data_IF_468896732333
#
_entry.id   IF_468896732333
#
_cell.length_a   1.000
_cell.length_b   1.000
_cell.length_c   1.000
_cell.angle_alpha   90.00
_cell.angle_beta   90.00
_cell.angle_gamma   90.00
#
_symmetry.space_group_name_H-M   'P 1'
#
loop_
_entity.id
_entity.type
_entity.pdbx_description
1 polymer ?
#
# COMPACT_ATOMS: atom_id res chain seq x y z
N UNK A 1 -31.53 13.74 52.93
CA UNK A 1 -31.05 14.15 51.52
C UNK A 1 -29.47 15.10 51.34
N UNK A 2 -29.28 15.54 52.39
CA UNK A 2 -28.25 16.14 52.49
C UNK A 2 -26.67 15.12 52.24
N UNK A 3 -26.89 14.38 52.60
CA UNK A 3 -25.90 12.87 52.53
C UNK A 3 -25.68 11.97 51.13
N UNK A 4 -26.68 12.14 50.58
CA UNK A 4 -26.95 11.94 49.09
C UNK A 4 -26.32 12.37 48.21
N UNK A 5 -26.42 13.68 48.13
CA UNK A 5 -25.85 15.06 47.25
C UNK A 5 -23.97 14.53 47.38
N UNK A 6 -23.91 14.48 48.99
CA UNK A 6 -22.19 14.38 49.07
C UNK A 6 -21.65 12.67 48.37
N UNK A 7 -22.51 11.81 48.12
CA UNK A 7 -21.89 10.77 47.45
C UNK A 7 -21.84 10.79 46.33
N UNK A 8 -22.71 12.04 45.77
CA UNK A 8 -23.39 11.83 43.97
C UNK A 8 -21.76 13.17 43.61
N UNK A 9 -21.76 14.12 44.39
CA UNK A 9 -20.23 15.03 44.13
C UNK A 9 -19.11 14.09 44.00
N UNK A 10 -18.98 13.21 44.99
CA UNK A 10 -17.79 12.48 45.04
C UNK A 10 -17.51 11.50 43.95
N UNK A 11 -18.26 11.17 42.84
CA UNK A 11 -18.34 9.98 42.27
C UNK A 11 -18.02 10.89 40.98
N UNK A 12 -18.75 12.15 40.60
CA UNK A 12 -17.96 12.98 39.53
C UNK A 12 -16.84 13.42 39.66
N UNK A 13 -16.05 12.85 40.20
CA UNK A 13 -14.66 13.16 40.51
C UNK A 13 -14.23 12.26 40.00
N UNK A 14 -14.37 10.87 39.87
CA UNK A 14 -13.59 10.38 39.05
C UNK A 14 -13.77 9.18 37.55
N UNK A 15 -14.44 10.57 37.10
CA UNK A 15 -14.50 10.59 35.44
C UNK A 15 -13.06 10.43 34.71
N UNK A 16 -12.62 9.47 33.93
CA UNK A 16 -11.59 9.34 33.60
C UNK A 16 -11.49 10.29 32.81
N UNK A 17 -10.18 10.87 32.77
CA UNK A 17 -9.65 11.92 31.60
C UNK A 17 -10.40 11.20 30.46
N UNK A 18 -11.11 12.64 29.48
CA UNK A 18 -11.25 11.92 28.32
C UNK A 18 -10.09 11.67 27.50
N UNK A 19 -9.73 10.93 26.88
CA UNK A 19 -8.96 10.12 25.62
C UNK A 19 -8.11 11.75 25.63
N UNK A 20 -7.05 11.74 25.83
CA UNK A 20 -6.17 13.00 25.45
C UNK A 20 -5.06 11.59 24.86
N UNK A 21 -5.83 12.15 22.89
CA UNK A 21 -5.28 11.71 21.84
C UNK A 21 -3.56 12.53 21.98
N UNK A 22 -2.46 11.65 21.65
CA UNK A 22 -0.97 11.97 21.52
C UNK A 22 -1.37 13.07 20.59
N UNK A 23 -0.52 14.13 21.06
CA UNK A 23 -0.24 15.02 19.65
C UNK A 23 0.61 14.60 18.40
N UNK A 24 0.71 13.02 18.35
CA UNK A 24 0.97 12.15 16.93
C UNK A 24 -0.14 11.82 16.80
N UNK A 25 -0.72 11.26 17.19
CA UNK A 25 -2.22 11.01 17.11
C UNK A 25 -3.01 12.21 16.17
N UNK A 26 -2.99 13.26 16.92
CA UNK A 26 -3.95 14.74 16.43
C UNK A 26 -2.65 15.38 15.09
N UNK A 27 -1.77 14.97 14.80
CA UNK A 27 -0.95 14.81 14.10
C UNK A 27 -1.44 13.65 12.35
N UNK A 28 -1.38 13.02 13.07
CA UNK A 28 -1.75 11.37 11.81
C UNK A 28 -2.97 12.34 11.75
N UNK A 29 -4.02 12.43 12.04
CA UNK A 29 -5.55 12.72 11.72
C UNK A 29 -5.43 14.22 10.71
N UNK A 30 -5.00 15.07 11.26
CA UNK A 30 -4.72 16.09 10.28
C UNK A 30 -4.04 15.69 8.82
N UNK A 31 -2.87 14.95 9.25
CA UNK A 31 -2.49 14.55 7.69
C UNK A 31 -3.18 13.79 6.83
N UNK A 32 -4.20 12.95 7.56
CA UNK A 32 -5.12 12.29 6.80
C UNK A 32 -6.56 12.87 6.84
N UNK A 33 -6.62 14.21 6.96
CA UNK A 33 -8.50 15.14 6.86
C UNK A 33 -8.33 15.29 5.31
N UNK A 34 -7.37 15.42 4.12
CA UNK A 34 -7.46 16.01 3.14
C UNK A 34 -5.95 15.22 2.03
N UNK A 35 -6.11 15.66 0.69
CA UNK A 35 -5.20 15.34 -0.40
C UNK A 35 -4.96 16.66 -0.95
N UNK A 36 -3.37 17.39 -1.07
CA UNK A 36 -3.12 17.63 -2.16
C UNK A 36 -2.01 17.44 -2.86
N UNK A 37 -1.73 16.99 -4.14
CA UNK A 37 -1.15 16.55 -4.53
C UNK A 37 0.06 17.62 -5.42
N UNK A 38 -0.12 18.53 -5.10
CA UNK A 38 0.86 20.18 -5.31
C UNK A 38 1.53 20.17 -4.03
N UNK A 39 1.61 19.93 -2.70
CA UNK A 39 1.67 20.65 -1.94
C UNK A 39 3.09 20.02 -1.51
N UNK A 40 4.28 21.61 -1.64
CA UNK A 40 5.89 21.09 -1.44
C UNK A 40 5.77 21.20 0.01
N UNK A 41 7.58 20.73 0.09
CA UNK A 41 8.05 20.96 1.84
C UNK A 41 7.64 22.13 2.40
N UNK A 42 7.63 23.48 1.41
CA UNK A 42 7.26 24.90 2.05
C UNK A 42 5.72 24.49 2.50
N UNK A 43 5.05 24.48 2.21
CA UNK A 43 3.72 24.55 1.99
C UNK A 43 3.07 23.52 3.18
N UNK A 44 3.86 22.32 3.16
CA UNK A 44 3.37 21.07 4.35
C UNK A 44 3.66 22.04 5.53
N UNK A 45 5.12 22.52 5.24
CA UNK A 45 5.52 22.86 7.25
C UNK A 45 4.66 24.52 7.59
N UNK A 46 4.07 25.07 6.28
CA UNK A 46 3.10 26.27 6.46
C UNK A 46 1.74 25.73 7.13
N UNK A 47 1.40 24.83 6.56
CA UNK A 47 0.20 24.30 6.72
C UNK A 47 0.08 23.69 8.31
N UNK A 48 1.33 23.02 8.72
CA UNK A 48 1.28 22.38 9.87
C UNK A 48 1.48 23.43 10.89
N UNK A 49 1.95 24.30 10.62
CA UNK A 49 2.36 25.46 11.42
C UNK A 49 1.14 26.31 11.97
N UNK A 50 0.47 26.51 10.38
CA UNK A 50 -0.90 27.30 10.85
C UNK A 50 -2.14 26.65 11.77
N UNK A 51 -1.97 24.84 11.86
CA UNK A 51 -2.61 24.24 12.58
C UNK A 51 -2.09 23.70 13.91
N UNK A 52 -1.28 25.01 14.07
CA UNK A 52 -0.04 25.01 15.62
C UNK A 52 0.86 23.55 16.09
N UNK A 53 1.26 23.40 14.84
CA UNK A 53 2.72 22.30 15.51
C UNK A 53 3.82 23.26 14.83
N UNK A 54 4.90 22.55 15.45
CA UNK A 54 6.01 23.63 15.15
C UNK A 54 7.01 22.80 14.33
N UNK A 55 6.49 23.31 12.59
CA UNK A 55 6.70 22.57 11.68
C UNK A 55 7.79 23.33 11.18
N UNK A 56 8.73 22.63 10.46
CA UNK A 56 9.74 23.51 9.95
C UNK A 56 10.55 22.52 8.34
N UNK A 57 10.69 23.39 7.24
CA UNK A 57 11.18 22.35 6.58
C UNK A 57 12.75 21.83 6.83
N UNK A 58 13.44 20.66 5.88
CA UNK A 58 14.70 20.24 6.38
C UNK A 58 15.60 21.21 5.45
N UNK A 59 16.94 21.16 6.06
CA UNK A 59 17.88 22.35 5.39
C UNK A 59 17.93 21.92 3.89
N UNK A 60 17.60 20.57 3.54
CA UNK A 60 18.35 20.48 2.01
C UNK A 60 16.77 20.45 1.54
N UNK A 61 15.47 21.26 2.21
CA UNK A 61 13.98 21.45 1.64
C UNK A 61 13.88 19.80 1.45
N UNK A 62 14.07 18.34 1.45
CA UNK A 62 13.79 16.87 1.18
C UNK A 62 12.48 16.65 1.84
N UNK A 63 12.73 16.79 3.60
CA UNK A 63 11.18 16.64 3.77
C UNK A 63 10.74 17.47 4.87
N UNK A 64 9.87 17.76 5.87
CA UNK A 64 9.54 18.27 7.14
C UNK A 64 9.72 17.96 8.10
N UNK A 65 10.30 18.81 9.20
CA UNK A 65 10.49 18.35 10.85
C UNK A 65 9.37 18.44 11.50
N UNK A 66 8.86 18.28 12.80
CA UNK A 66 7.74 18.43 13.33
C UNK A 66 8.37 18.06 14.71
N UNK A 67 8.36 18.95 15.50
CA UNK A 67 8.27 18.70 17.23
C UNK A 67 7.98 18.90 17.85
N UNK A 68 7.46 17.69 18.39
CA UNK A 68 6.43 17.83 19.53
C UNK A 68 7.06 18.08 20.88
N UNK A 69 5.59 18.32 21.66
CA UNK A 69 6.00 18.94 22.92
C UNK A 69 6.64 17.90 24.10
N UNK A 70 6.86 16.40 23.85
CA UNK A 70 7.35 15.76 24.63
C UNK A 70 9.14 15.60 24.17
N UNK A 71 9.42 16.80 23.32
CA UNK A 71 10.72 16.86 22.52
C UNK A 71 10.99 15.90 21.81
N UNK A 72 10.43 14.96 21.05
CA UNK A 72 10.37 14.19 20.35
C UNK A 72 10.21 14.96 18.53
N UNK A 73 10.98 14.65 17.57
CA UNK A 73 11.09 14.58 16.37
C UNK A 73 10.66 13.74 15.72
N UNK A 74 9.30 14.33 14.85
CA UNK A 74 8.95 12.78 13.73
C UNK A 74 9.30 13.84 12.06
N UNK A 75 9.23 13.22 10.71
CA UNK A 75 9.47 13.56 9.79
C UNK A 75 8.30 13.80 8.64
N UNK A 76 8.26 14.18 7.75
CA UNK A 76 6.89 13.97 7.28
C UNK A 76 7.50 14.31 5.31
N UNK A 77 7.03 13.41 4.62
CA UNK A 77 7.31 13.75 3.63
C UNK A 77 5.97 14.28 2.41
N UNK A 78 5.58 15.02 2.09
CA UNK A 78 4.31 15.00 1.24
C UNK A 78 4.43 14.55 -0.24
N UNK A 79 3.31 14.32 -0.45
CA UNK A 79 2.63 13.30 -1.30
C UNK A 79 2.94 11.97 -1.31
N UNK A 80 3.28 11.79 0.37
CA UNK A 80 3.78 9.88 0.16
C UNK A 80 3.06 8.92 -0.55
N UNK A 81 3.43 7.46 -0.59
CA UNK A 81 3.30 6.50 -0.48
C UNK A 81 1.71 6.07 -0.40
N UNK A 82 0.72 7.06 0.47
CA UNK A 82 -0.22 6.74 0.78
C UNK A 82 -1.21 7.70 0.57
N UNK A 83 -3.11 7.89 0.17
CA UNK A 83 -3.46 8.69 -0.27
C UNK A 83 -3.94 9.51 1.01
N UNK A 84 -2.98 10.50 1.39
CA UNK A 84 -3.07 10.96 2.46
C UNK A 84 -1.95 12.90 2.40
N UNK A 85 -1.83 13.72 2.89
CA UNK A 85 -1.06 14.80 2.85
C UNK A 85 0.31 14.66 2.68
N UNK A 86 1.07 13.85 4.07
CA UNK A 86 1.85 13.35 4.06
C UNK A 86 2.47 12.03 4.81
N UNK A 87 3.27 11.05 4.21
CA UNK A 87 3.25 9.86 5.01
C UNK A 87 4.66 10.98 6.08
N UNK A 88 4.62 9.96 7.40
CA UNK A 88 4.84 10.09 8.84
C UNK A 88 5.56 9.37 8.96
N UNK A 89 7.33 9.71 9.38
CA UNK A 89 8.16 8.89 10.05
C UNK A 89 8.94 9.05 10.94
N UNK A 90 9.28 8.21 11.91
CA UNK A 90 9.84 8.11 13.46
C UNK A 90 11.46 8.31 13.12
N UNK A 91 12.33 8.37 12.19
CA UNK A 91 13.54 8.79 11.86
C UNK A 91 13.68 9.49 10.57
N UNK A 92 14.63 10.49 10.51
CA UNK A 92 14.93 11.16 9.51
C UNK A 92 15.03 10.23 8.45
N UNK A 93 14.65 10.68 7.11
CA UNK A 93 14.68 9.89 6.00
C UNK A 93 16.22 9.78 5.65
N UNK A 94 16.68 8.81 5.30
CA UNK A 94 18.13 8.71 5.46
C UNK A 94 18.77 8.51 3.56
N UNK A 95 17.56 8.42 2.35
CA UNK A 95 17.56 8.94 1.73
C UNK A 95 17.04 9.91 0.81
N UNK A 96 17.90 10.75 -0.02
CA UNK A 96 17.15 11.35 -0.34
C UNK A 96 16.15 11.17 -2.16
N UNK A 97 15.45 10.78 -0.83
CA UNK A 97 14.04 10.76 -1.95
C UNK A 97 13.50 12.20 -2.26
N UNK A 98 13.91 12.76 -3.20
CA UNK A 98 13.02 13.55 -4.05
C UNK A 98 11.69 12.97 -4.42
N UNK A 99 10.96 13.97 -5.35
CA UNK A 99 9.46 13.50 -5.75
C UNK A 99 9.02 12.44 -5.73
N UNK A 100 7.99 11.92 -4.68
CA UNK A 100 7.81 11.22 -4.75
C UNK A 100 7.26 10.13 -6.24
N UNK A 101 7.28 9.34 -6.63
CA UNK A 101 7.05 8.75 -7.61
C UNK A 101 5.44 8.73 -7.99
N UNK A 102 4.91 9.40 -9.06
CA UNK A 102 3.57 9.79 -9.69
C UNK A 102 3.80 7.69 -9.96
N UNK A 103 2.91 7.45 -9.17
CA UNK A 103 2.24 6.43 -9.83
C UNK A 103 1.75 6.73 -11.16
N UNK A 104 2.51 6.09 -12.50
CA UNK A 104 2.00 6.56 -13.57
C UNK A 104 0.56 6.67 -14.04
N UNK A 105 -0.88 7.33 -14.56
CA UNK A 105 -1.92 6.92 -14.19
C UNK A 105 -2.33 5.45 -14.96
N UNK A 106 -1.65 5.19 -16.42
CA UNK A 106 -1.15 3.86 -16.84
C UNK A 106 -0.90 2.45 -16.20
N UNK A 107 0.12 2.97 -14.39
CA UNK A 107 0.56 2.15 -13.90
C UNK A 107 -0.57 1.34 -12.99
N UNK A 108 -1.52 1.35 -12.49
CA UNK A 108 -2.95 0.49 -12.11
C UNK A 108 -3.91 0.51 -13.17
N UNK A 109 -3.96 -1.18 -13.96
CA UNK A 109 -5.22 -0.42 -15.05
C UNK A 109 -6.08 -1.26 -14.11
N UNK A 110 -7.41 -1.02 -14.14
CA UNK A 110 -9.00 -1.10 -14.06
C UNK A 110 -9.40 -1.80 -14.78
N UNK A 111 -10.37 -3.09 -14.35
CA UNK A 111 -11.29 -3.96 -14.67
C UNK A 111 -10.83 -4.41 -16.04
N UNK A 112 -9.33 -4.63 -16.27
CA UNK A 112 -9.28 -5.18 -17.44
C UNK A 112 -9.31 -6.61 -17.59
N UNK A 113 -9.62 -6.96 -19.22
CA UNK A 113 -9.21 -8.60 -19.43
C UNK A 113 -8.44 -8.65 -20.50
N UNK A 114 -7.62 -10.08 -19.97
CA UNK A 114 -6.39 -10.15 -20.53
C UNK A 114 -6.72 -11.68 -22.01
N UNK A 115 -6.18 -11.79 -22.64
CA UNK A 115 -6.46 -12.90 -23.92
C UNK A 115 -5.67 -13.90 -23.17
N UNK A 116 -5.78 -15.13 -23.33
CA UNK A 116 -5.67 -16.37 -22.61
C UNK A 116 -4.76 -16.96 -24.13
N UNK A 117 -3.42 -17.64 -24.02
CA UNK A 117 -2.36 -17.82 -24.93
C UNK A 117 -2.67 -19.16 -25.07
N UNK A 118 -2.88 -19.68 -26.39
CA UNK A 118 -3.39 -21.59 -26.88
C UNK A 118 -1.94 -21.78 -27.21
N UNK A 119 -0.96 -21.46 -26.73
CA UNK A 119 0.53 -21.19 -27.45
C UNK A 119 1.02 -23.04 -26.44
N UNK A 120 0.89 -23.74 -27.04
CA UNK A 120 1.04 -25.37 -26.12
C UNK A 120 2.46 -25.26 -25.39
N UNK A 121 3.64 -24.91 -26.49
CA UNK A 121 4.76 -25.26 -26.08
C UNK A 121 5.55 -23.93 -24.75
N UNK A 122 4.58 -22.68 -25.26
CA UNK A 122 4.69 -21.89 -23.80
C UNK A 122 4.20 -22.25 -22.79
N UNK A 123 3.57 -22.75 -22.63
CA UNK A 123 2.73 -23.53 -21.61
C UNK A 123 3.38 -24.42 -21.02
N UNK A 124 4.07 -25.38 -21.96
CA UNK A 124 4.41 -26.27 -21.50
C UNK A 124 6.35 -25.97 -20.66
N UNK A 125 6.79 -25.23 -21.56
CA UNK A 125 7.78 -24.19 -20.82
C UNK A 125 7.36 -23.67 -19.68
N UNK A 126 6.44 -22.71 -19.40
CA UNK A 126 6.49 -21.97 -18.45
C UNK A 126 6.08 -22.83 -17.03
N UNK A 127 4.98 -24.21 -17.26
CA UNK A 127 5.21 -25.07 -16.37
C UNK A 127 5.87 -26.03 -15.79
N UNK A 128 7.32 -25.89 -16.24
CA UNK A 128 8.65 -26.28 -16.18
C UNK A 128 9.68 -25.09 -14.90
N UNK A 129 9.28 -24.15 -15.23
CA UNK A 129 10.25 -23.50 -14.59
C UNK A 129 9.74 -23.59 -12.61
N UNK A 130 8.85 -23.69 -12.49
CA UNK A 130 8.36 -23.67 -11.47
C UNK A 130 7.68 -25.11 -10.76
N UNK A 131 7.74 -25.50 -9.51
CA UNK A 131 6.78 -26.49 -8.75
C UNK A 131 5.86 -25.77 -8.22
N UNK A 132 4.67 -26.53 -8.17
CA UNK A 132 3.34 -25.92 -7.57
C UNK A 132 3.30 -26.94 -6.06
N UNK A 133 3.04 -26.64 -4.92
CA UNK A 133 2.40 -25.01 -5.07
C UNK A 133 3.91 -24.08 -4.63
N UNK A 134 3.98 -22.99 -5.07
CA UNK A 134 4.99 -22.25 -4.94
C UNK A 134 5.15 -21.70 -3.49
N UNK A 135 3.69 -21.65 -2.44
CA UNK A 135 3.76 -21.39 -1.21
C UNK A 135 2.48 -21.84 -0.88
N UNK A 136 1.95 -22.30 0.50
CA UNK A 136 1.57 -22.71 0.90
C UNK A 136 -0.12 -21.75 0.81
N UNK A 137 -1.09 -22.65 0.62
CA UNK A 137 -2.39 -21.87 0.79
C UNK A 137 -2.66 -20.35 1.91
N UNK A 138 -3.55 -19.81 1.28
CA UNK A 138 -3.31 -18.23 1.94
C UNK A 138 -2.27 -17.30 1.87
N UNK A 139 -1.00 -17.71 1.45
CA UNK A 139 0.18 -16.97 1.08
C UNK A 139 0.27 -16.38 -0.53
N UNK A 140 -1.00 -16.24 -1.04
CA UNK A 140 -1.00 -15.70 -2.58
C UNK A 140 0.08 -14.33 -2.82
N UNK A 141 0.56 -13.10 -2.00
CA UNK A 141 0.93 -12.28 -1.73
C UNK A 141 2.46 -12.60 -1.86
N UNK A 142 3.13 -13.39 -1.13
CA UNK A 142 4.55 -13.68 -1.05
C UNK A 142 4.81 -14.84 -2.41
N UNK A 143 3.36 -15.68 -2.32
CA UNK A 143 3.67 -16.70 -3.60
C UNK A 143 3.66 -16.27 -5.21
N UNK A 144 2.97 -14.84 -5.08
CA UNK A 144 2.76 -13.98 -6.57
C UNK A 144 3.85 -13.49 -6.94
N UNK A 145 4.64 -12.43 -5.71
CA UNK A 145 6.30 -12.44 -5.73
C UNK A 145 7.53 -13.42 -6.12
N UNK A 146 7.21 -14.35 -5.65
CA UNK A 146 8.30 -15.75 -5.83
C UNK A 146 8.20 -15.54 -7.60
N UNK A 147 6.80 -15.96 -8.39
CA UNK A 147 6.93 -16.36 -9.54
C UNK A 147 6.96 -15.17 -10.28
N UNK A 148 6.87 -13.83 -9.54
CA UNK A 148 7.26 -12.63 -10.33
C UNK A 148 8.84 -12.41 -10.97
N UNK A 149 9.45 -13.00 -9.82
CA UNK A 149 10.56 -12.72 -9.48
C UNK A 149 11.25 -14.08 -10.85
N UNK A 150 10.88 -15.45 -10.39
CA UNK A 150 11.35 -16.52 -11.77
C UNK A 150 10.99 -16.72 -12.95
N UNK A 151 9.58 -15.79 -13.30
CA UNK A 151 9.72 -15.45 -14.34
C UNK A 151 10.19 -14.28 -15.02
N UNK A 152 10.10 -13.34 -14.34
CA UNK A 152 11.41 -12.05 -15.09
C UNK A 152 12.79 -12.77 -14.93
N UNK A 153 13.34 -13.50 -13.97
CA UNK A 153 14.95 -13.63 -13.93
C UNK A 153 14.84 -15.07 -15.80
N UNK A 154 14.20 -15.02 -15.82
CA UNK A 154 13.56 -15.90 -17.23
C UNK A 154 13.32 -14.82 -18.07
N UNK A 155 13.58 -13.46 -18.42
CA UNK A 155 13.22 -12.43 -18.91
C UNK A 155 11.70 -12.46 -19.77
N UNK A 156 10.70 -12.99 -18.39
CA UNK A 156 9.68 -12.98 -19.31
C UNK A 156 9.11 -11.58 -18.84
N UNK A 157 7.70 -10.85 -19.28
CA UNK A 157 6.88 -9.93 -18.81
C UNK A 157 5.95 -10.43 -17.97
N UNK A 158 5.89 -9.96 -16.82
CA UNK A 158 4.95 -10.55 -15.73
C UNK A 158 4.01 -9.26 -15.65
N UNK A 159 3.06 -9.54 -15.07
CA UNK A 159 1.13 -8.37 -14.52
C UNK A 159 1.16 -9.08 -13.51
N UNK A 160 0.63 -8.68 -12.60
CA UNK A 160 -0.31 -8.66 -11.46
C UNK A 160 -1.16 -8.76 -11.40
N UNK A 161 -2.56 -9.02 -10.77
CA UNK A 161 -3.65 -9.57 -11.21
C UNK A 161 -4.54 -9.39 -9.73
N UNK A 162 -5.25 -9.05 -9.50
CA UNK A 162 -5.68 -8.26 -8.15
C UNK A 162 -7.25 -8.12 -7.85
N UNK A 163 -7.41 -9.39 -7.48
CA UNK A 163 -9.29 -9.02 -6.89
C UNK A 163 -9.54 -8.90 -5.31
N UNK A 164 -9.82 -7.64 -5.12
CA UNK A 164 -10.02 -7.27 -3.82
C UNK A 164 -12.08 -8.15 -2.97
N UNK A 165 -12.66 -8.74 -3.88
CA UNK A 165 -13.32 -9.76 -3.52
C UNK A 165 -12.87 -11.30 -3.02
N UNK A 166 -11.88 -11.54 -3.15
CA UNK A 166 -11.01 -13.04 -3.18
C UNK A 166 -11.47 -13.33 -2.02
N UNK A 167 -10.60 -14.84 -1.85
CA UNK A 167 -10.85 -15.82 -0.99
C UNK A 167 -10.64 -15.70 0.70
N UNK A 168 -10.82 -14.81 0.99
CA UNK A 168 -10.43 -13.94 2.21
C UNK A 168 -11.03 -12.63 2.58
N UNK A 169 -10.79 -11.69 3.72
CA UNK A 169 -11.03 -10.40 3.79
C UNK A 169 -9.95 -9.13 3.32
N UNK A 170 -8.81 -9.91 2.33
CA UNK A 170 -7.87 -9.23 2.07
C UNK A 170 -7.41 -9.09 1.03
N UNK A 171 -8.13 -10.40 0.19
CA UNK A 171 -8.66 -10.27 -1.66
C UNK A 171 -7.46 -11.26 -2.15
N UNK A 172 -7.41 -11.53 -3.18
CA UNK A 172 -6.96 -12.63 -3.77
C UNK A 172 -5.62 -11.47 -4.95
N UNK A 173 -4.44 -12.29 -5.24
CA UNK A 173 -3.28 -12.15 -6.12
C UNK A 173 -2.89 -12.95 -6.43
N UNK A 174 -2.90 -12.89 -8.04
CA UNK A 174 -1.71 -14.23 -9.01
C UNK A 174 -1.24 -13.03 -10.00
N UNK A 175 -0.62 -13.96 -10.70
CA UNK A 175 0.50 -13.68 -12.03
C UNK A 175 0.04 -13.62 -13.15
N UNK A 176 0.14 -12.74 -14.20
CA UNK A 176 0.00 -13.53 -15.67
C UNK A 176 1.10 -13.16 -16.68
N UNK A 177 1.63 -14.09 -17.26
CA UNK A 177 2.78 -14.11 -18.07
C UNK A 177 2.70 -14.24 -19.73
N UNK A 178 3.23 -13.20 -20.04
CA UNK A 178 3.32 -12.85 -21.37
C UNK A 178 4.04 -13.66 -22.14
N UNK A 179 2.94 -14.28 -23.27
CA UNK A 179 3.61 -15.30 -24.06
C UNK A 179 4.36 -14.06 -25.15
N UNK A 180 6.07 -14.53 -25.39
CA UNK A 180 7.41 -13.80 -26.40
C UNK A 180 6.24 -13.66 -27.49
N UNK A 181 6.00 -15.15 -28.08
CA UNK A 181 5.59 -15.19 -29.54
C UNK A 181 4.42 -14.71 -30.05
N UNK A 182 3.57 -14.31 -28.96
CA UNK A 182 1.81 -13.98 -29.54
C UNK A 182 2.02 -12.41 -28.76
N UNK A 183 1.96 -11.51 -29.10
CA UNK A 183 2.04 -10.19 -28.61
C UNK A 183 0.30 -9.99 -27.88
N UNK A 184 0.22 -9.68 -26.65
CA UNK A 184 -1.13 -9.68 -25.75
C UNK A 184 -1.73 -11.02 -25.37
N UNK A 185 -0.87 -11.83 -25.61
CA UNK A 185 -1.23 -13.03 -25.29
C UNK A 185 -0.62 -13.42 -23.82
N UNK A 186 -1.61 -13.86 -22.70
CA UNK A 186 -1.08 -14.21 -21.53
C UNK A 186 -1.21 -15.71 -20.65
N UNK A 187 -0.26 -15.95 -20.00
CA UNK A 187 -1.24 -16.91 -19.57
C UNK A 187 -0.79 -16.44 -17.80
N UNK A 188 -2.23 -17.03 -17.20
CA UNK A 188 -2.55 -16.65 -16.00
C UNK A 188 -1.79 -17.99 -14.53
N UNK A 189 -1.06 -17.64 -13.76
CA UNK A 189 -0.02 -18.58 -13.13
C UNK A 189 -1.02 -17.83 -11.57
N UNK A 190 -1.29 -18.98 -10.75
CA UNK A 190 -1.96 -18.62 -9.05
C UNK A 190 -1.23 -19.69 -8.46
N UNK A 191 -0.31 -19.39 -7.15
CA UNK A 191 0.88 -19.65 -6.61
C UNK A 191 0.86 -20.91 -6.10
N UNK A 192 -0.67 -21.20 -5.89
CA UNK A 192 -0.82 -22.74 -5.24
C UNK A 192 -1.30 -23.50 -6.25
N UNK A 193 -2.42 -23.20 -7.02
CA UNK A 193 -2.93 -23.96 -8.22
C UNK A 193 -2.15 -24.16 -9.25
N UNK A 194 -1.20 -23.39 -9.44
CA UNK A 194 -0.59 -23.39 -10.61
C UNK A 194 -1.21 -22.81 -12.08
N UNK A 195 -0.67 -22.79 -13.16
CA UNK A 195 -1.25 -23.06 -14.96
C UNK A 195 -2.84 -22.60 -14.81
N UNK A 196 -3.27 -21.79 -14.55
CA UNK A 196 -4.87 -21.09 -14.61
C UNK A 196 -5.42 -21.40 -16.08
N UNK A 197 -6.24 -21.81 -16.60
CA UNK A 197 -6.87 -21.83 -17.76
C UNK A 197 -8.72 -21.62 -17.77
N UNK A 198 -9.18 -21.05 -16.62
CA UNK A 198 -10.40 -20.78 -16.29
C UNK A 198 -10.52 -19.29 -16.53
N UNK A 199 -11.88 -18.89 -17.26
CA UNK A 199 -11.49 -17.29 -17.98
C UNK A 199 -11.95 -16.28 -16.36
N UNK A 200 -12.00 -16.40 -15.41
CA UNK A 200 -11.97 -15.79 -14.47
C UNK A 200 -10.72 -14.96 -13.91
N UNK A 201 -9.17 -16.36 -14.18
CA UNK A 201 -8.21 -15.77 -14.11
C UNK A 201 -7.77 -14.89 -15.06
N UNK A 202 -8.16 -14.59 -16.05
CA UNK A 202 -7.88 -13.32 -17.02
C UNK A 202 -8.88 -11.87 -16.95
N UNK A 203 -9.33 -12.28 -15.63
CA UNK A 203 -10.21 -10.30 -15.44
C UNK A 203 -9.90 -10.15 -14.02
N UNK A 204 -9.45 -9.08 -14.06
CA UNK A 204 -9.19 -8.64 -12.33
C UNK A 204 -9.72 -7.14 -12.63
N UNK A 205 -10.28 -6.93 -11.44
CA UNK A 205 -10.72 -5.77 -11.04
C UNK A 205 -9.38 -4.38 -10.82
N UNK A 206 -7.93 -5.35 -10.58
CA UNK A 206 -6.87 -4.50 -10.82
C UNK A 206 -6.08 -4.85 -10.97
N UNK A 207 -5.29 -4.48 -12.00
CA UNK A 207 -3.94 -5.04 -12.49
C UNK A 207 -2.73 -4.29 -13.00
N UNK A 208 -1.45 -4.60 -12.56
CA UNK A 208 0.10 -3.48 -12.42
C UNK A 208 0.87 -4.43 -12.89
N UNK A 209 1.91 -3.32 -13.16
CA UNK A 209 3.34 -4.20 -13.74
C UNK A 209 4.43 -4.52 -12.30
N UNK A 210 4.10 -3.52 -11.11
CA UNK A 210 4.84 -3.45 -10.32
C UNK A 210 4.07 -3.89 -8.82
N UNK A 211 4.78 -5.28 -8.23
CA UNK A 211 3.88 -5.69 -7.17
C UNK A 211 3.71 -4.19 -5.81
N UNK A 212 4.57 -3.23 -5.60
CA UNK A 212 4.25 -2.01 -4.52
C UNK A 212 3.07 -1.41 -5.35
N UNK A 213 2.61 -1.32 -6.42
CA UNK A 213 1.24 -0.61 -6.94
C UNK A 213 0.20 -1.21 -6.00
N UNK A 214 0.11 -2.82 -5.15
CA UNK A 214 -1.15 -2.94 -3.79
C UNK A 214 -0.97 -2.10 -3.00
N UNK A 215 0.15 -1.37 -2.93
CA UNK A 215 0.17 -1.10 -1.56
C UNK A 215 -0.99 0.60 -1.53
N UNK A 216 -1.55 0.98 -3.03
CA UNK A 216 -1.97 2.20 -3.24
C UNK A 216 -3.66 1.34 -2.85
N UNK A 217 -3.82 0.16 -3.56
CA UNK A 217 -5.01 -0.77 -4.23
C UNK A 217 -5.48 -1.13 -2.43
N UNK A 218 -4.65 -2.16 -1.38
CA UNK A 218 -5.31 -2.68 -0.76
C UNK A 218 -4.20 -2.74 0.59
N UNK A 219 -3.98 -1.49 1.02
CA UNK A 219 -2.60 -1.47 1.81
C UNK A 219 -2.73 -2.60 3.41
N UNK A 220 -3.86 -2.88 3.27
CA UNK A 220 -3.84 -3.46 4.50
C UNK A 220 -3.68 -5.29 4.22
N UNK A 221 -3.04 -5.50 2.99
CA UNK A 221 -2.39 -6.84 2.66
C UNK A 221 -1.68 -7.12 3.42
N UNK A 222 -0.22 -5.97 4.20
CA UNK A 222 0.66 -6.35 4.77
C UNK A 222 0.48 -6.61 6.17
N UNK A 223 -1.05 -7.06 6.56
CA UNK A 223 -1.04 -6.88 7.47
C UNK A 223 -1.41 -8.41 7.84
N UNK A 224 -1.52 -9.30 6.91
CA UNK A 224 -1.48 -10.74 6.51
C UNK A 224 -0.17 -11.36 6.82
#
# INVERSE_FOLDING_TARGET
MRRYLLLISLILIHLPSACQASEENDLWLLLSSYEDMGITNKDLAFFLATHGFDAQPSPDQSYVIVKLKAGKEVYLTPNGASPRLADLWMTAPTAKAGPVQVISSDAIRINVTYNMTDNADFIKKISRYTMFPVTPLGMCYDGSQKLDSTYRDFGYRVIFLYNPSGFDSQGHIWVAVEDKDHLNAWLAIDSYYGVMKDPEYYFAPYSFDEFQYLDAINPQWRLA
#
